data_IF_014102382575
#
_entry.id   IF_014102382575
#
_cell.length_a   1.000
_cell.length_b   1.000
_cell.length_c   1.000
_cell.angle_alpha   90.00
_cell.angle_beta   90.00
_cell.angle_gamma   90.00
#
_symmetry.space_group_name_H-M   'P 1'
#
loop_
_entity.id
_entity.type
_entity.pdbx_description
1 polymer ?
#
# COMPACT_ATOMS: atom_id res chain seq x y z
N UNK A 1 18.15 38.31 12.51
CA UNK A 1 16.89 38.48 13.31
C UNK A 1 15.46 37.90 12.78
N UNK A 2 15.66 38.09 11.08
CA UNK A 2 14.46 37.05 10.34
C UNK A 2 14.33 35.66 10.53
N UNK A 3 15.39 35.37 10.22
CA UNK A 3 15.67 33.57 10.01
C UNK A 3 15.47 32.96 11.34
N UNK A 4 15.19 33.73 12.39
CA UNK A 4 15.01 33.14 13.49
C UNK A 4 13.60 33.01 14.02
N UNK A 5 13.04 33.52 13.50
CA UNK A 5 11.44 33.77 13.40
C UNK A 5 10.52 32.65 12.60
N UNK A 6 10.90 32.45 11.30
CA UNK A 6 10.68 31.56 10.37
C UNK A 6 11.39 30.08 11.26
N UNK A 7 11.89 30.07 11.93
CA UNK A 7 11.99 28.69 12.12
C UNK A 7 11.12 28.52 13.57
N UNK A 8 11.21 29.37 14.52
CA UNK A 8 10.34 29.19 15.76
C UNK A 8 8.76 28.94 14.82
N UNK A 9 8.06 30.00 13.87
CA UNK A 9 7.26 29.38 13.57
C UNK A 9 6.86 28.40 12.79
N UNK A 10 7.88 27.36 12.31
CA UNK A 10 7.55 26.32 11.37
C UNK A 10 7.49 24.86 12.75
N UNK A 11 8.78 25.72 13.78
CA UNK A 11 8.58 24.20 15.24
C UNK A 11 7.14 24.33 15.62
N UNK A 12 6.40 25.88 15.53
CA UNK A 12 5.40 25.48 16.74
C UNK A 12 4.19 24.76 15.29
N UNK A 13 4.22 25.03 14.43
CA UNK A 13 3.67 24.22 13.56
C UNK A 13 3.36 22.90 13.21
N UNK A 14 4.73 22.53 13.37
CA UNK A 14 5.52 21.20 13.53
C UNK A 14 4.68 20.56 14.79
N UNK A 15 4.71 21.32 15.76
CA UNK A 15 4.34 20.60 17.47
C UNK A 15 2.65 21.12 17.61
N UNK A 16 1.92 21.66 16.60
CA UNK A 16 0.61 21.65 16.27
C UNK A 16 -0.07 20.53 15.28
N UNK A 17 0.78 20.09 14.56
CA UNK A 17 0.59 18.75 14.04
C UNK A 17 0.77 17.28 14.53
N UNK A 18 1.94 17.47 15.12
CA UNK A 18 2.05 16.13 16.24
C UNK A 18 0.87 16.22 17.27
N UNK A 19 0.67 17.08 17.71
CA UNK A 19 -0.69 17.07 18.66
C UNK A 19 -2.12 16.79 18.00
N UNK A 20 -2.23 17.23 16.75
CA UNK A 20 -3.18 16.76 15.90
C UNK A 20 -3.62 15.40 15.76
N UNK A 21 -2.13 14.74 15.32
CA UNK A 21 -2.08 13.51 15.09
C UNK A 21 -1.84 12.62 16.26
N UNK A 22 -1.16 13.17 17.52
CA UNK A 22 -1.59 12.46 18.95
C UNK A 22 -2.65 12.13 19.12
N UNK A 23 -3.65 13.11 18.94
CA UNK A 23 -5.54 12.98 19.45
C UNK A 23 -6.04 11.84 18.54
N UNK A 24 -5.49 11.86 17.07
CA UNK A 24 -6.16 11.20 16.35
C UNK A 24 -6.28 9.65 16.80
N UNK A 25 -4.42 9.02 16.93
CA UNK A 25 -3.94 8.00 17.18
C UNK A 25 -4.17 7.51 19.01
N UNK A 26 -4.77 8.16 19.78
CA UNK A 26 -5.22 7.96 21.13
C UNK A 26 -4.41 7.50 22.11
N UNK A 27 -3.22 7.72 21.71
CA UNK A 27 -1.90 7.53 22.34
C UNK A 27 -1.51 8.64 21.35
N UNK A 28 -0.34 9.38 22.77
CA UNK A 28 0.72 10.18 22.99
C UNK A 28 1.60 8.95 21.65
N UNK A 29 2.27 10.02 20.95
CA UNK A 29 3.28 9.38 19.93
C UNK A 29 4.53 9.22 20.97
N UNK A 30 4.77 7.97 20.86
CA UNK A 30 5.98 7.58 21.51
C UNK A 30 7.20 7.58 20.52
N UNK A 31 7.69 9.20 21.12
CA UNK A 31 8.66 10.35 20.28
C UNK A 31 10.12 8.89 20.06
N UNK A 32 10.28 8.03 19.67
CA UNK A 32 11.48 7.32 19.70
C UNK A 32 11.89 8.08 18.21
N UNK A 33 12.63 8.70 17.79
CA UNK A 33 13.36 9.02 17.05
C UNK A 33 13.10 9.14 15.11
N UNK A 34 11.85 9.01 15.31
CA UNK A 34 11.25 9.06 13.92
C UNK A 34 10.03 9.58 13.32
N UNK A 35 9.84 10.36 12.52
CA UNK A 35 8.89 11.48 12.34
C UNK A 35 7.94 10.26 11.49
N UNK A 36 7.19 9.13 12.03
CA UNK A 36 6.82 8.37 11.31
C UNK A 36 5.37 8.33 12.10
N UNK A 37 4.10 8.05 11.84
CA UNK A 37 2.87 7.73 12.71
C UNK A 37 2.59 6.74 12.09
N UNK A 38 2.39 5.67 12.81
CA UNK A 38 1.47 4.56 11.84
C UNK A 38 -0.12 4.48 12.88
N UNK A 39 -1.02 4.32 11.91
CA UNK A 39 -2.36 4.83 12.82
C UNK A 39 -3.05 4.05 11.60
N UNK A 40 -4.04 2.97 12.11
CA UNK A 40 -4.76 2.15 11.30
C UNK A 40 -4.44 1.40 9.82
N UNK A 41 -3.38 0.96 9.90
CA UNK A 41 -2.42 0.91 8.49
C UNK A 41 -2.08 1.75 7.80
N UNK A 42 -2.28 2.85 8.08
CA UNK A 42 -1.95 4.10 7.09
C UNK A 42 -0.26 4.81 7.68
N UNK A 43 0.53 5.01 7.33
CA UNK A 43 2.01 5.89 7.75
C UNK A 43 1.73 7.10 7.63
N UNK A 44 2.16 7.56 8.12
CA UNK A 44 2.34 9.15 8.21
C UNK A 44 3.94 9.62 9.06
N UNK A 45 4.13 10.55 7.74
CA UNK A 45 5.18 11.11 7.93
C UNK A 45 5.31 13.00 8.31
N UNK A 46 5.75 12.53 9.61
CA UNK A 46 5.65 14.21 9.73
C UNK A 46 6.65 15.08 9.39
N UNK A 47 6.87 16.64 8.62
CA UNK A 47 8.09 16.99 8.04
C UNK A 47 8.54 16.33 6.77
N UNK A 48 8.08 15.42 6.26
CA UNK A 48 8.32 15.11 4.73
C UNK A 48 9.07 15.86 3.95
N UNK A 49 10.06 15.10 3.37
CA UNK A 49 11.38 15.53 2.54
C UNK A 49 10.87 14.98 1.18
N UNK A 50 11.49 15.75 0.12
CA UNK A 50 11.66 15.06 -1.31
C UNK A 50 12.19 13.90 -1.30
N UNK A 51 13.16 13.23 -0.23
CA UNK A 51 13.77 12.15 -0.44
C UNK A 51 12.14 11.06 0.10
N UNK A 52 11.50 10.93 0.83
CA UNK A 52 10.53 10.82 1.55
C UNK A 52 9.07 10.58 0.68
N UNK A 53 9.22 11.39 -0.66
CA UNK A 53 7.96 11.53 -1.43
C UNK A 53 8.27 10.78 -2.55
N UNK A 54 10.04 10.50 -2.72
CA UNK A 54 10.29 9.34 -3.68
C UNK A 54 10.45 7.89 -2.87
N UNK A 55 10.60 7.93 -1.96
CA UNK A 55 10.63 6.73 -1.14
C UNK A 55 8.96 6.07 -1.24
N UNK A 56 7.65 7.06 -0.91
CA UNK A 56 6.51 7.12 -1.03
C UNK A 56 6.12 6.34 -2.49
N UNK A 57 6.63 6.92 -3.65
CA UNK A 57 6.30 6.65 -4.65
C UNK A 57 6.45 5.38 -5.27
N UNK A 58 8.11 5.05 -5.03
CA UNK A 58 8.66 3.76 -5.15
C UNK A 58 7.80 2.69 -4.65
N UNK A 59 7.21 3.23 -2.97
CA UNK A 59 7.02 1.90 -2.50
C UNK A 59 5.23 1.16 -3.59
N UNK A 60 4.93 2.33 -3.75
CA UNK A 60 3.47 2.39 -4.51
C UNK A 60 3.72 1.88 -5.84
N UNK A 61 4.58 2.18 -6.94
CA UNK A 61 5.13 1.47 -7.72
C UNK A 61 5.44 0.04 -7.30
N UNK A 62 6.49 -0.47 -6.70
CA UNK A 62 6.33 -1.65 -6.69
C UNK A 62 5.65 -2.55 -5.75
N UNK A 63 4.48 -1.99 -5.32
CA UNK A 63 2.94 -3.07 -4.98
C UNK A 63 2.88 -3.14 -5.66
N UNK A 64 2.23 -2.01 -7.07
CA UNK A 64 1.73 -2.39 -8.54
C UNK A 64 2.37 -3.53 -8.97
N UNK A 65 3.66 -3.69 -9.25
CA UNK A 65 4.70 -4.14 -10.21
C UNK A 65 3.89 -5.54 -9.52
N UNK A 66 4.35 -6.02 -7.88
CA UNK A 66 4.17 -7.24 -7.31
C UNK A 66 2.74 -7.77 -7.49
N UNK A 67 1.64 -6.77 -7.64
CA UNK A 67 0.34 -6.95 -7.85
C UNK A 67 -0.15 -7.90 -9.55
N UNK A 68 0.46 -6.93 -10.60
CA UNK A 68 0.78 -7.39 -11.69
C UNK A 68 1.43 -8.56 -11.93
N UNK A 69 2.57 -8.96 -11.23
CA UNK A 69 3.10 -9.90 -11.52
C UNK A 69 2.43 -11.30 -10.86
N UNK A 70 1.70 -10.79 -9.89
CA UNK A 70 0.36 -12.27 -9.31
C UNK A 70 -0.64 -12.41 -10.15
N UNK A 71 -1.02 -11.31 -10.39
CA UNK A 71 -1.94 -11.67 -11.70
C UNK A 71 -1.48 -12.47 -13.22
N UNK A 72 0.02 -12.19 -13.74
CA UNK A 72 0.31 -12.58 -14.96
C UNK A 72 0.34 -14.20 -14.43
N UNK A 73 1.20 -14.55 -13.69
CA UNK A 73 1.22 -15.71 -12.88
C UNK A 73 -0.23 -16.84 -12.85
N UNK A 74 -1.18 -16.01 -11.87
CA UNK A 74 -2.80 -16.49 -12.30
C UNK A 74 -3.00 -16.49 -14.04
N UNK A 75 -2.72 -15.71 -14.49
CA UNK A 75 -3.62 -16.07 -15.91
C UNK A 75 -2.57 -16.98 -16.76
N UNK A 76 -1.07 -17.51 -16.63
CA UNK A 76 -0.51 -18.00 -17.45
C UNK A 76 -0.77 -19.99 -16.54
N UNK A 77 -1.30 -19.74 -15.29
CA UNK A 77 -2.18 -20.97 -15.02
C UNK A 77 -3.93 -21.20 -15.81
N UNK A 78 -4.11 -20.08 -15.86
CA UNK A 78 -5.12 -20.29 -16.57
C UNK A 78 -5.55 -21.11 -17.95
N UNK A 79 -4.43 -20.18 -18.79
CA UNK A 79 -4.36 -20.68 -19.73
C UNK A 79 -3.63 -22.37 -20.04
N UNK A 80 -2.68 -22.57 -18.85
CA UNK A 80 -2.29 -24.21 -19.30
C UNK A 80 -3.68 -25.13 -18.92
N UNK A 81 -4.53 -24.59 -17.88
CA UNK A 81 -5.95 -25.41 -17.62
C UNK A 81 -6.98 -25.19 -18.95
N UNK A 82 -7.00 -24.53 -19.35
CA UNK A 82 -7.47 -23.96 -20.76
C UNK A 82 -7.08 -25.03 -21.89
N UNK A 83 -5.78 -25.35 -22.09
CA UNK A 83 -5.16 -26.15 -22.91
C UNK A 83 -5.37 -27.93 -22.29
N UNK A 84 -5.30 -28.24 -20.74
CA UNK A 84 -5.91 -29.56 -20.18
C UNK A 84 -7.11 -29.18 -20.29
N UNK A 85 -7.97 -28.64 -20.33
CA UNK A 85 -9.99 -28.61 -20.22
C UNK A 85 -10.23 -29.31 -21.86
N UNK A 86 -9.73 -28.70 -22.88
CA UNK A 86 -9.53 -29.28 -24.04
C UNK A 86 -9.58 -30.79 -24.17
N UNK A 87 -8.77 -31.51 -23.39
CA UNK A 87 -8.61 -32.89 -23.45
C UNK A 87 -9.16 -33.63 -22.75
N UNK A 88 -9.58 -33.49 -21.31
CA UNK A 88 -10.14 -33.81 -20.27
C UNK A 88 -11.77 -33.48 -19.88
N UNK A 89 -12.44 -32.29 -20.35
CA UNK A 89 -13.64 -31.98 -20.44
C UNK A 89 -14.13 -31.17 -18.93
N UNK A 90 -12.99 -30.37 -18.43
CA UNK A 90 -12.87 -30.27 -17.25
C UNK A 90 -13.25 -28.58 -17.42
N UNK A 91 -14.16 -27.87 -17.13
CA UNK A 91 -14.68 -26.34 -17.17
C UNK A 91 -14.21 -25.97 -15.96
N UNK A 92 -14.28 -24.70 -15.83
CA UNK A 92 -13.62 -24.13 -15.10
C UNK A 92 -14.16 -22.42 -15.16
N UNK A 93 -14.52 -22.25 -13.61
CA UNK A 93 -15.05 -20.60 -13.77
C UNK A 93 -14.21 -19.62 -12.68
N UNK A 94 -14.47 -18.52 -13.09
CA UNK A 94 -13.02 -17.95 -12.39
C UNK A 94 -13.84 -16.45 -11.92
N UNK A 95 -13.62 -16.96 -9.88
CA UNK A 95 -14.38 -15.21 -9.50
C UNK A 95 -12.90 -14.11 -9.58
N UNK A 96 -13.85 -13.17 -9.80
CA UNK A 96 -12.82 -11.71 -9.55
C UNK A 96 -13.68 -10.82 -8.79
N UNK A 97 -12.71 -10.50 -7.45
CA UNK A 97 -12.81 -9.70 -7.13
C UNK A 97 -12.04 -8.11 -7.59
N UNK A 98 -12.37 -7.05 -7.90
CA UNK A 98 -11.36 -5.72 -8.00
C UNK A 98 -10.42 -6.28 -9.15
N UNK A 99 -11.32 -7.23 -10.55
CA UNK A 99 -10.77 -7.62 -11.43
C UNK A 99 -8.97 -8.55 -11.28
N UNK A 100 -8.93 -8.95 -10.15
CA UNK A 100 -8.36 -9.95 -9.59
C UNK A 100 -8.85 -11.38 -9.29
N UNK A 101 -8.26 -12.42 -10.14
CA UNK A 101 -9.21 -13.74 -10.16
C UNK A 101 -8.89 -14.19 -8.52
N UNK A 102 -9.84 -13.88 -7.66
CA UNK A 102 -9.27 -15.02 -5.98
C UNK A 102 -9.57 -15.96 -6.26
N UNK A 103 -10.99 -16.95 -7.01
CA UNK A 103 -11.06 -18.12 -6.87
C UNK A 103 -11.22 -18.75 -8.71
N UNK A 104 -10.59 -19.76 -8.42
CA UNK A 104 -10.74 -20.95 -10.11
C UNK A 104 -11.75 -22.27 -8.93
N UNK A 105 -13.15 -22.08 -9.51
CA UNK A 105 -13.82 -23.55 -9.29
C UNK A 105 -13.69 -24.47 -10.74
N UNK A 106 -12.82 -25.53 -10.45
CA UNK A 106 -13.12 -26.48 -11.16
C UNK A 106 -14.49 -27.75 -11.17
N UNK A 107 -14.83 -27.99 -12.15
CA UNK A 107 -15.91 -28.65 -12.94
C UNK A 107 -15.61 -29.70 -13.49
N UNK A 108 -15.99 -30.99 -13.26
CA UNK A 108 -15.17 -32.33 -13.95
C UNK A 108 -16.83 -32.54 -14.75
N UNK A 109 -16.99 -32.39 -15.88
CA UNK A 109 -18.29 -32.71 -17.01
C UNK A 109 -18.20 -33.91 -17.18
#
# INVERSE_FOLDING_TARGET
MRHLYDRQEMAEKMQRLRDIIGKIADKKPSIRSTNLVSLNGIEIVLGAKAFDELTAIESVVKSHQQRLVALQKVREALQTLDEASGTEGIKYLTFEKERIPEQILLKIS
#
